data_IF_791195119182
#
_entry.id   IF_791195119182
#
_cell.length_a   1.000
_cell.length_b   1.000
_cell.length_c   1.000
_cell.angle_alpha   90.00
_cell.angle_beta   90.00
_cell.angle_gamma   90.00
#
_symmetry.space_group_name_H-M   'P 1'
#
loop_
_entity.id
_entity.type
_entity.pdbx_description
1 polymer ?
#
# COMPACT_ATOMS: atom_id res chain seq x y z
N UNK A 1 21.96 -2.02 8.00
CA UNK A 1 21.16 -2.16 7.59
C UNK A 1 19.72 -1.38 7.83
N UNK A 2 18.92 -0.47 6.75
CA UNK A 2 18.20 0.36 7.48
C UNK A 2 16.95 -0.54 7.30
N UNK A 3 15.29 -0.07 8.18
CA UNK A 3 14.42 -0.58 8.48
C UNK A 3 13.43 -0.56 6.88
N UNK A 4 12.83 -1.58 6.34
CA UNK A 4 11.70 -1.10 5.62
C UNK A 4 10.43 -1.64 5.45
N UNK A 5 9.39 -0.77 7.21
CA UNK A 5 8.61 -1.38 6.87
C UNK A 5 7.38 -0.99 5.63
N UNK A 6 6.45 -1.98 5.65
CA UNK A 6 5.37 -1.69 4.53
C UNK A 6 4.47 -2.02 4.54
N UNK A 7 3.18 -1.96 4.16
CA UNK A 7 1.89 -2.94 4.48
C UNK A 7 1.75 -2.85 2.68
N UNK A 8 1.25 -4.50 2.96
CA UNK A 8 0.97 -5.21 1.59
C UNK A 8 -0.88 -5.47 1.61
N UNK A 9 -1.22 -4.95 0.58
CA UNK A 9 -2.84 -5.03 0.52
C UNK A 9 -3.01 -6.51 -0.58
N UNK A 10 -3.79 -7.34 -0.17
CA UNK A 10 -4.04 -8.26 -1.84
C UNK A 10 -5.53 -8.31 -2.14
N UNK A 11 -5.30 -8.50 -2.74
CA UNK A 11 -6.75 -8.04 -3.89
C UNK A 11 -7.43 -9.14 -5.58
N UNK A 12 -8.03 -9.16 -5.85
CA UNK A 12 -8.66 -9.70 -7.11
C UNK A 12 -7.69 -8.94 -7.72
N UNK A 13 -7.26 -9.73 -9.25
CA UNK A 13 -6.81 -8.68 -10.39
C UNK A 13 -7.86 -7.95 -11.01
N UNK A 14 -9.20 -8.29 -10.88
CA UNK A 14 -10.48 -7.43 -11.62
C UNK A 14 -10.46 -5.96 -10.80
N UNK A 15 -9.39 -5.78 -9.84
CA UNK A 15 -10.09 -4.75 -8.64
C UNK A 15 -9.07 -3.68 -9.07
N UNK A 16 -7.86 -4.05 -9.44
CA UNK A 16 -6.67 -3.46 -9.41
C UNK A 16 -6.89 -1.91 -10.03
N UNK A 17 -7.19 -2.01 -10.80
CA UNK A 17 -7.78 -0.34 -11.49
C UNK A 17 -8.25 0.22 -10.65
N UNK A 18 -9.61 -0.31 -9.64
CA UNK A 18 -10.20 0.52 -8.43
C UNK A 18 -9.19 0.78 -7.21
N UNK A 19 -8.01 0.07 -6.70
CA UNK A 19 -6.83 0.05 -5.71
C UNK A 19 -6.29 0.96 -6.34
N UNK A 20 -5.64 1.69 -7.72
CA UNK A 20 -4.89 1.98 -8.18
C UNK A 20 -5.84 3.94 -8.18
N UNK A 21 -6.87 4.10 -8.51
CA UNK A 21 -7.64 5.09 -8.08
C UNK A 21 -7.85 5.59 -6.83
N UNK A 22 -8.39 4.58 -5.94
CA UNK A 22 -8.51 5.17 -4.66
C UNK A 22 -6.91 5.55 -3.94
N UNK A 23 -5.80 4.70 -4.05
CA UNK A 23 -4.49 5.71 -3.99
C UNK A 23 -4.59 6.50 -4.62
N UNK A 24 -4.48 6.92 -5.85
CA UNK A 24 -4.55 7.76 -6.28
C UNK A 24 -5.12 9.21 -5.42
N UNK A 25 -6.64 9.04 -4.99
CA UNK A 25 -7.16 9.87 -4.22
C UNK A 25 -6.41 10.53 -2.81
N UNK A 26 -5.60 9.80 -2.49
CA UNK A 26 -5.03 9.94 -1.56
C UNK A 26 -3.33 10.39 -1.49
N UNK A 27 -3.02 10.95 -2.79
CA UNK A 27 -2.50 11.37 -2.96
C UNK A 27 -2.09 12.96 -2.52
N UNK A 28 -1.33 13.63 -2.73
CA UNK A 28 -0.89 15.53 -2.27
C UNK A 28 -1.79 16.26 -3.45
N UNK A 29 -2.49 17.40 -2.96
CA UNK A 29 -3.06 17.86 -4.38
C UNK A 29 -2.50 18.48 -5.27
N UNK A 30 -1.36 19.00 -5.13
CA UNK A 30 -0.47 19.83 -5.48
C UNK A 30 0.74 18.85 -6.50
N UNK A 31 0.46 18.59 -7.70
CA UNK A 31 1.19 18.24 -8.56
C UNK A 31 2.61 19.15 -9.06
N UNK A 32 3.79 18.30 -8.06
CA UNK A 32 4.96 19.07 -8.62
C UNK A 32 5.63 18.09 -9.87
N UNK A 33 4.76 17.33 -10.59
CA UNK A 33 5.01 16.78 -11.41
C UNK A 33 3.76 16.14 -12.80
N UNK A 34 4.57 16.02 -14.00
CA UNK A 34 3.22 15.60 -14.44
C UNK A 34 2.65 13.88 -14.47
N UNK A 35 1.29 14.00 -14.53
CA UNK A 35 0.67 12.54 -14.37
C UNK A 35 1.33 11.64 -15.13
N UNK A 36 1.25 10.75 -14.29
CA UNK A 36 1.76 9.09 -15.17
C UNK A 36 1.06 8.10 -15.64
N UNK A 37 0.70 8.52 -17.17
CA UNK A 37 -0.36 7.53 -17.95
C UNK A 37 0.21 5.79 -17.56
N UNK A 38 -0.87 4.65 -17.43
CA UNK A 38 -0.71 3.69 -17.58
C UNK A 38 -1.36 2.51 -17.92
N UNK A 39 -0.97 1.61 -18.91
CA UNK A 39 -1.82 0.66 -19.52
C UNK A 39 -1.64 -0.87 -18.84
N UNK A 40 -2.78 -1.01 -17.69
CA UNK A 40 -2.81 -2.10 -16.85
C UNK A 40 -3.11 -3.57 -17.91
N UNK A 41 -2.64 -4.55 -17.39
CA UNK A 41 -3.09 -6.02 -17.71
C UNK A 41 -4.53 -5.85 -18.16
N UNK A 42 -4.79 -6.77 -19.83
CA UNK A 42 -6.43 -5.80 -20.14
C UNK A 42 -6.66 -4.87 -20.86
N UNK A 43 -5.85 -3.70 -21.06
CA UNK A 43 -5.30 -2.93 -22.19
C UNK A 43 -6.21 -1.50 -21.34
N UNK A 44 -6.87 -1.70 -20.09
CA UNK A 44 -7.78 -0.16 -19.13
C UNK A 44 -6.27 0.27 -19.43
N UNK A 45 -7.12 2.10 -19.33
CA UNK A 45 -5.87 3.27 -19.04
C UNK A 45 -5.98 4.03 -17.99
N UNK A 46 -5.42 4.06 -16.97
CA UNK A 46 -5.64 5.21 -16.27
C UNK A 46 -4.24 6.12 -16.19
N UNK A 47 -4.56 7.30 -15.41
CA UNK A 47 -3.41 8.34 -15.08
C UNK A 47 -3.53 8.67 -13.62
N UNK A 48 -2.51 8.56 -13.26
CA UNK A 48 -2.01 8.65 -11.83
C UNK A 48 -1.23 9.94 -11.40
N UNK A 49 -1.45 10.39 -10.05
CA UNK A 49 -0.61 11.96 -9.28
C UNK A 49 0.97 11.30 -9.03
N UNK A 50 1.27 10.78 -9.30
CA UNK A 50 2.99 9.50 -8.94
C UNK A 50 3.89 9.55 -10.19
N UNK A 51 4.94 9.19 -10.16
CA UNK A 51 5.97 8.51 -11.26
C UNK A 51 6.19 6.92 -10.94
N UNK A 52 7.01 7.10 -11.95
CA UNK A 52 7.45 5.29 -11.72
C UNK A 52 9.11 5.87 -12.47
N UNK A 53 9.90 5.10 -11.35
CA UNK A 53 11.28 5.44 -11.69
C UNK A 53 11.68 6.60 -11.21
N UNK A 54 10.33 7.22 -11.00
CA UNK A 54 10.76 9.08 -10.88
C UNK A 54 10.54 9.74 -12.15
N UNK A 55 10.08 9.10 -13.13
CA UNK A 55 9.46 9.73 -14.53
C UNK A 55 7.82 9.57 -14.73
N UNK A 56 7.52 10.42 -15.48
CA UNK A 56 5.77 10.43 -15.81
C UNK A 56 5.96 10.05 -17.39
N UNK A 57 6.71 9.03 -17.68
CA UNK A 57 6.68 8.79 -19.26
C UNK A 57 5.81 7.41 -19.26
N UNK A 58 4.82 7.39 -20.14
CA UNK A 58 3.63 6.01 -19.83
C UNK A 58 4.22 5.07 -19.65
N UNK A 59 4.05 4.34 -18.71
CA UNK A 59 4.25 3.08 -18.27
C UNK A 59 2.96 2.11 -19.03
N UNK A 60 3.65 0.73 -19.94
CA UNK A 60 2.67 -0.21 -20.86
C UNK A 60 3.09 -1.66 -19.57
N UNK A 61 2.14 -2.01 -18.87
CA UNK A 61 2.24 -3.16 -17.91
C UNK A 61 1.31 -4.51 -18.75
N UNK A 62 1.08 -4.46 -19.87
CA UNK A 62 -0.32 -4.93 -20.43
C UNK A 62 0.55 -6.41 -20.77
N UNK A 63 1.74 -6.33 -20.60
CA UNK A 63 3.03 -7.93 -20.72
C UNK A 63 4.16 -7.82 -19.20
N UNK A 64 3.75 -7.00 -18.71
CA UNK A 64 4.62 -6.86 -17.29
C UNK A 64 4.02 -7.95 -16.10
N UNK A 65 4.85 -8.21 -15.29
CA UNK A 65 4.28 -8.69 -14.07
C UNK A 65 4.26 -8.07 -12.98
N UNK A 66 4.44 -6.65 -12.83
CA UNK A 66 4.80 -5.56 -11.78
C UNK A 66 4.57 -4.62 -12.19
N UNK A 67 4.26 -3.20 -11.37
CA UNK A 67 4.10 -2.00 -11.75
C UNK A 67 5.27 -1.23 -10.56
N UNK A 68 5.67 -0.56 -10.81
CA UNK A 68 6.22 0.23 -9.28
C UNK A 68 6.23 1.38 -9.47
N UNK A 69 5.75 2.56 -8.67
CA UNK A 69 5.06 3.73 -8.81
C UNK A 69 6.45 4.43 -6.76
N UNK A 70 6.54 5.64 -7.26
CA UNK A 70 6.65 6.61 -6.53
C UNK A 70 6.40 7.63 -6.17
N UNK A 71 5.50 7.15 -4.90
CA UNK A 71 4.55 8.27 -4.19
C UNK A 71 4.27 8.84 -3.13
N UNK A 72 3.90 9.84 -2.55
CA UNK A 72 3.61 10.78 -1.78
C UNK A 72 1.78 10.42 -1.24
N UNK A 73 1.46 10.12 0.12
CA UNK A 73 0.41 9.95 0.67
C UNK A 73 0.24 11.24 1.53
N UNK A 74 -1.22 11.64 2.18
CA UNK A 74 -1.96 12.26 2.40
C UNK A 74 -2.24 11.57 4.25
N UNK A 75 -2.10 11.59 4.98
CA UNK A 75 -2.57 11.25 6.37
C UNK A 75 -3.22 12.49 7.23
N UNK A 76 -4.59 12.48 7.76
CA UNK A 76 -4.99 12.46 8.81
C UNK A 76 -3.75 12.70 9.95
N UNK A 77 -3.08 13.71 11.19
CA UNK A 77 -2.09 13.82 11.85
C UNK A 77 -2.64 12.87 13.34
N UNK A 78 -1.84 12.13 13.81
CA UNK A 78 -1.91 11.48 15.14
C UNK A 78 -0.72 12.17 15.72
N UNK A 79 -0.48 11.54 16.65
CA UNK A 79 0.37 11.80 17.91
C UNK A 79 1.69 11.29 17.03
N UNK A 80 1.94 10.45 16.53
CA UNK A 80 2.76 9.83 15.84
C UNK A 80 3.60 10.72 14.57
N UNK A 81 2.50 10.74 14.19
CA UNK A 81 2.55 11.71 12.94
C UNK A 81 2.83 13.58 13.25
N UNK A 82 2.43 13.50 14.18
CA UNK A 82 3.16 15.11 15.06
C UNK A 82 3.94 15.08 15.62
N UNK A 83 4.77 13.94 15.96
CA UNK A 83 6.01 13.82 16.79
C UNK A 83 7.09 14.22 15.35
N UNK A 84 6.40 13.40 14.61
CA UNK A 84 7.09 13.62 13.48
C UNK A 84 7.65 14.66 12.42
N UNK A 85 6.42 15.58 12.62
CA UNK A 85 7.06 16.97 11.81
C UNK A 85 7.24 17.74 13.05
N UNK A 86 7.18 17.98 14.12
CA UNK A 86 8.25 18.30 15.05
C UNK A 86 9.48 18.15 14.97
N UNK A 87 10.42 16.79 14.73
CA UNK A 87 11.54 17.26 14.53
C UNK A 87 12.39 17.30 13.28
N UNK A 88 11.60 16.78 11.96
CA UNK A 88 12.45 17.34 10.90
C UNK A 88 11.44 16.59 9.67
N UNK A 89 9.80 16.52 9.97
CA UNK A 89 9.05 15.66 8.84
C UNK A 89 8.46 17.30 8.48
N UNK A 90 7.44 17.19 7.01
CA UNK A 90 6.80 18.42 6.86
C UNK A 90 5.51 18.72 7.80
N UNK A 91 5.35 20.07 7.72
CA UNK A 91 4.07 20.14 8.48
C UNK A 91 2.95 19.62 8.06
N UNK A 92 2.03 19.97 9.17
CA UNK A 92 0.56 19.13 7.94
C UNK A 92 -0.02 20.50 7.47
N UNK A 93 -0.73 20.53 6.28
CA UNK A 93 -0.92 21.09 5.61
C UNK A 93 -2.28 22.13 6.49
N UNK A 94 -3.18 23.07 5.58
CA UNK A 94 -4.15 24.00 6.28
C UNK A 94 -5.71 22.61 6.39
N UNK A 95 -5.27 21.99 5.88
CA UNK A 95 -6.86 20.68 5.70
C UNK A 95 -5.91 19.81 7.10
N UNK A 96 -4.88 20.02 7.91
CA UNK A 96 -5.05 19.38 8.95
C UNK A 96 -4.45 18.11 8.88
N UNK A 97 -3.95 17.57 7.70
CA UNK A 97 -3.29 16.44 7.15
C UNK A 97 -1.90 16.86 6.61
N UNK A 98 -0.80 15.57 6.80
CA UNK A 98 0.45 15.62 6.68
C UNK A 98 0.96 14.53 5.35
N UNK A 99 1.36 15.57 4.39
CA UNK A 99 2.15 14.67 3.48
C UNK A 99 3.19 13.36 3.69
N UNK A 100 3.08 12.53 3.34
CA UNK A 100 4.44 11.51 3.83
C UNK A 100 4.90 10.84 2.80
N UNK A 101 5.98 11.05 2.24
CA UNK A 101 6.97 10.67 0.81
C UNK A 101 8.36 10.26 1.10
N UNK A 102 9.08 10.07 0.36
CA UNK A 102 8.30 9.05 -0.65
C UNK A 102 8.16 7.67 -0.25
N UNK A 103 7.08 7.14 -0.62
CA UNK A 103 6.81 5.64 -0.28
C UNK A 103 6.60 5.35 -1.96
N UNK A 104 7.32 3.72 -1.28
CA UNK A 104 7.34 3.14 -3.02
C UNK A 104 6.00 1.74 -3.00
N UNK A 105 5.27 2.20 -3.59
CA UNK A 105 4.51 1.14 -4.32
C UNK A 105 4.85 0.22 -5.06
N UNK A 106 4.69 -1.04 -5.45
CA UNK A 106 4.90 -1.71 -5.60
C UNK A 106 3.22 -3.15 -6.00
N UNK A 107 2.97 -3.15 -7.20
CA UNK A 107 1.68 -3.50 -8.16
C UNK A 107 2.47 -5.19 -8.36
N UNK A 108 2.09 -6.28 -7.85
CA UNK A 108 2.14 -7.49 -8.48
C UNK A 108 0.80 -7.64 -9.16
N UNK A 109 0.85 -8.46 -10.26
CA UNK A 109 -0.30 -8.47 -11.14
C UNK A 109 -0.93 -9.95 -10.62
N UNK A 110 0.23 -11.06 -10.17
CA UNK A 110 0.29 -12.19 -9.59
C UNK A 110 0.95 -12.07 -8.54
N UNK A 111 0.65 -11.98 -6.98
CA UNK A 111 1.08 -12.17 -6.09
C UNK A 111 2.03 -13.31 -5.66
N UNK A 112 3.26 -13.40 -4.84
CA UNK A 112 3.81 -14.61 -4.17
C UNK A 112 3.32 -15.40 -3.78
N UNK A 113 2.34 -14.76 -2.33
CA UNK A 113 1.01 -15.72 -1.59
C UNK A 113 0.30 -16.58 -2.16
N UNK A 114 -0.06 -16.20 -3.39
CA UNK A 114 -1.27 -16.44 -4.29
C UNK A 114 -1.06 -15.99 -5.54
N UNK A 115 -1.44 -16.92 -6.56
CA UNK A 115 -1.18 -16.03 -8.08
C UNK A 115 -2.45 -15.82 -8.51
N UNK A 116 -3.40 -16.25 -7.93
CA UNK A 116 -5.20 -15.78 -8.49
C UNK A 116 -5.14 -14.36 -7.60
N UNK A 117 -4.22 -13.29 -6.75
CA UNK A 117 -4.71 -12.72 -6.35
C UNK A 117 -3.22 -11.44 -6.93
N UNK A 118 -3.42 -10.50 -7.07
CA UNK A 118 -2.42 -8.76 -6.81
C UNK A 118 -2.32 -8.61 -5.15
N UNK A 119 -0.72 -8.01 -5.28
CA UNK A 119 -0.27 -7.56 -3.96
C UNK A 119 0.20 -5.91 -4.79
N UNK A 120 -0.42 -5.16 -3.47
CA UNK A 120 -0.01 -3.46 -3.62
C UNK A 120 0.98 -3.31 -2.30
N UNK A 121 1.71 -3.52 -2.75
CA UNK A 121 3.08 -3.32 -1.75
C UNK A 121 3.64 -1.85 -1.45
N UNK A 122 2.99 -1.01 -0.53
CA UNK A 122 3.42 0.09 0.08
C UNK A 122 4.26 0.07 1.30
N UNK A 123 5.68 0.21 0.58
CA UNK A 123 7.34 0.35 1.55
C UNK A 123 7.50 1.86 1.69
N UNK A 124 7.87 2.45 3.31
CA UNK A 124 8.72 3.46 3.37
C UNK A 124 10.11 3.13 3.06
N UNK A 125 10.61 4.88 2.67
CA UNK A 125 11.67 4.77 1.76
C UNK A 125 12.87 5.07 2.94
N UNK A 126 12.55 5.16 4.62
CA UNK A 126 13.84 5.64 5.39
C UNK A 126 12.87 4.53 7.11
N UNK A 127 14.41 4.66 7.70
CA UNK A 127 14.29 4.26 9.21
C UNK A 127 12.87 4.48 10.02
N UNK A 128 13.22 6.10 9.73
CA UNK A 128 12.70 6.92 10.29
C UNK A 128 10.82 6.63 9.83
N UNK A 129 10.78 6.80 8.73
CA UNK A 129 9.09 6.53 7.83
C UNK A 129 8.88 4.94 8.70
N UNK A 130 9.88 3.91 8.59
CA UNK A 130 9.05 2.73 9.09
C UNK A 130 8.61 2.95 10.03
N UNK A 131 9.32 3.30 11.42
CA UNK A 131 8.99 3.49 12.42
C UNK A 131 7.02 4.61 12.89
N UNK A 132 7.53 5.30 11.94
CA UNK A 132 6.26 5.93 11.63
C UNK A 132 5.23 5.00 11.42
N UNK A 133 5.06 4.17 10.09
CA UNK A 133 4.27 3.15 9.61
C UNK A 133 3.64 2.23 10.94
N UNK A 134 4.70 2.03 11.75
CA UNK A 134 4.26 0.90 12.80
C UNK A 134 3.86 1.78 13.98
N UNK A 135 4.10 3.14 14.21
CA UNK A 135 3.63 3.52 15.47
C UNK A 135 2.13 4.26 15.33
N UNK A 136 1.56 4.52 14.08
CA UNK A 136 0.31 5.49 13.62
C UNK A 136 -0.21 5.08 13.38
N UNK A 137 -1.12 5.08 14.46
CA UNK A 137 -3.17 4.44 14.04
C UNK A 137 -3.38 4.76 12.62
N UNK A 138 -2.92 6.18 12.37
CA UNK A 138 -3.77 7.11 11.08
C UNK A 138 -2.96 6.41 9.99
N UNK A 139 -1.97 6.21 9.70
CA UNK A 139 -1.23 5.52 8.46
C UNK A 139 -1.89 4.12 8.55
N UNK A 140 -1.92 3.22 9.59
CA UNK A 140 -2.62 2.29 9.55
C UNK A 140 -4.17 1.63 8.66
N UNK A 141 -4.95 2.80 9.93
CA UNK A 141 -6.12 3.04 8.88
C UNK A 141 -6.41 3.54 7.65
N UNK A 142 -5.70 4.05 6.87
CA UNK A 142 -5.62 4.73 5.82
C UNK A 142 -5.20 2.90 4.77
N UNK A 143 -4.29 2.40 5.21
CA UNK A 143 -4.24 0.99 3.95
C UNK A 143 -5.32 -0.17 4.19
N UNK A 144 -5.56 0.08 5.76
CA UNK A 144 -6.76 -1.18 5.93
C UNK A 144 -8.50 -0.68 4.96
N UNK A 145 -8.04 1.07 5.21
CA UNK A 145 -9.65 1.67 4.29
C UNK A 145 -9.08 1.37 2.70
N UNK A 146 -7.98 1.65 2.29
CA UNK A 146 -7.49 1.22 1.06
C UNK A 146 -7.87 -0.16 0.57
N UNK A 147 -7.78 -0.82 1.63
CA UNK A 147 -8.14 -2.45 1.22
C UNK A 147 -9.32 -2.42 1.28
N UNK A 148 -10.30 -2.14 2.12
CA UNK A 148 -11.67 -2.13 2.09
C UNK A 148 -12.05 -1.53 1.04
N UNK A 149 -11.64 -0.45 0.93
CA UNK A 149 -12.38 0.08 -0.34
C UNK A 149 -12.18 0.02 -1.84
N UNK A 150 -11.29 -0.76 -1.93
CA UNK A 150 -10.64 -1.24 -2.94
C UNK A 150 -11.48 -3.37 -3.14
N UNK A 151 -11.82 -3.58 -2.57
CA UNK A 151 -12.25 -5.05 -2.13
C UNK A 151 -11.08 -5.85 -2.42
N UNK A 152 -9.91 -5.44 -1.46
CA UNK A 152 -9.11 -6.03 -0.76
C UNK A 152 -9.73 -7.67 -0.14
N UNK A 153 -8.84 -8.49 0.12
CA UNK A 153 -8.95 -9.91 0.83
C UNK A 153 -8.11 -9.74 2.48
N UNK A 154 -7.09 -8.96 2.26
CA UNK A 154 -6.02 -8.94 3.21
C UNK A 154 -5.66 -7.51 3.59
N UNK A 155 -5.09 -6.81 4.28
CA UNK A 155 -3.70 -6.22 4.44
C UNK A 155 -2.90 -6.84 5.46
N UNK A 156 -1.88 -6.80 5.33
CA UNK A 156 -0.58 -6.81 6.06
C UNK A 156 0.17 -6.36 6.24
N UNK A 157 0.80 -5.85 7.83
CA UNK A 157 1.89 -4.69 7.93
C UNK A 157 3.69 -5.84 8.08
N UNK A 158 4.46 -5.46 6.86
CA UNK A 158 5.47 -6.02 7.46
C UNK A 158 6.59 -5.37 7.44
N UNK A 159 7.81 -6.03 8.55
CA UNK A 159 8.93 -5.60 8.77
C UNK A 159 10.56 -5.13 8.00
N UNK A 160 10.08 -6.07 6.63
CA UNK A 160 10.77 -6.78 5.49
C UNK A 160 12.13 -7.17 5.88
N UNK A 161 12.24 -7.51 7.12
CA UNK A 161 13.33 -8.65 7.71
C UNK A 161 13.06 -10.35 7.46
N UNK A 162 11.93 -10.50 6.47
CA UNK A 162 11.50 -12.13 6.81
C UNK A 162 10.95 -12.51 8.04
N UNK A 163 10.37 -11.37 9.05
CA UNK A 163 9.94 -11.78 10.24
C UNK A 163 8.48 -11.94 9.94
N UNK A 164 7.36 -12.55 11.12
CA UNK A 164 6.07 -12.79 10.53
C UNK A 164 5.55 -11.34 10.71
N UNK A 165 4.55 -11.65 9.58
CA UNK A 165 3.43 -9.94 9.29
C UNK A 165 2.57 -10.11 10.29
N UNK A 166 2.32 -9.03 10.58
CA UNK A 166 0.87 -8.75 11.15
C UNK A 166 -0.25 -8.36 10.25
N UNK A 167 -1.27 -9.37 10.50
CA UNK A 167 -2.77 -9.22 9.94
C UNK A 167 -3.21 -7.59 10.60
N UNK A 168 -3.75 -6.89 9.73
CA UNK A 168 -4.55 -5.86 10.05
C UNK A 168 -5.76 -5.70 9.70
N UNK A 169 -6.43 -6.48 8.30
CA UNK A 169 -7.79 -6.80 8.23
C UNK A 169 -7.55 -7.35 7.05
N UNK A 170 -8.76 -8.36 7.34
CA UNK A 170 -8.93 -9.55 6.95
C UNK A 170 -10.74 -9.85 6.39
N UNK A 171 -10.63 -9.81 5.23
CA UNK A 171 -12.39 -10.41 4.68
C UNK A 171 -13.59 -9.13 5.38
N UNK A 172 -12.84 -7.74 5.44
CA UNK A 172 -13.99 -6.49 6.06
C UNK A 172 -13.76 -6.32 7.46
N UNK A 173 -12.77 -7.35 8.16
CA UNK A 173 -12.62 -6.80 9.54
C UNK A 173 -11.01 -6.61 9.99
N UNK A 174 -10.86 -5.04 11.02
CA UNK A 174 -9.61 -5.15 11.12
C UNK A 174 -9.41 -5.94 12.56
N UNK A 175 -7.99 -6.25 12.19
CA UNK A 175 -7.60 -7.63 13.31
C UNK A 175 -5.82 -7.13 13.52
N UNK A 176 -5.61 -7.60 14.70
CA UNK A 176 -4.03 -7.22 15.15
C UNK A 176 -3.39 -8.44 15.21
N UNK A 177 -3.89 -9.81 14.38
CA UNK A 177 -3.52 -10.93 14.90
C UNK A 177 -1.99 -11.47 14.04
N UNK A 178 -0.85 -12.09 14.57
CA UNK A 178 0.09 -12.47 13.59
C UNK A 178 -0.23 -13.51 13.07
N UNK A 179 0.68 -13.57 11.81
CA UNK A 179 1.29 -14.92 10.77
C UNK A 179 2.34 -15.90 11.92
N UNK A 180 2.24 -16.96 11.93
CA UNK A 180 3.23 -17.58 12.79
C UNK A 180 2.29 -17.52 14.32
N UNK A 181 1.24 -16.84 14.42
CA UNK A 181 0.11 -16.89 15.95
C UNK A 181 -0.87 -18.41 15.67
N UNK A 182 -1.64 -18.53 16.83
CA UNK A 182 -2.50 -19.06 17.21
C UNK A 182 -3.57 -19.46 16.22
N UNK A 183 -4.37 -18.53 15.37
CA UNK A 183 -5.21 -18.17 14.60
C UNK A 183 -4.52 -18.64 13.20
N UNK A 184 -3.34 -18.17 12.61
CA UNK A 184 -2.24 -18.14 11.31
C UNK A 184 -1.19 -18.92 11.79
N UNK A 185 -0.59 -20.32 12.06
CA UNK A 185 0.54 -20.84 11.71
C UNK A 185 1.22 -20.35 10.88
N UNK A 186 0.87 -20.04 9.37
CA UNK A 186 1.66 -20.10 8.39
C UNK A 186 0.49 -19.31 7.47
N UNK A 187 1.29 -18.81 6.62
CA UNK A 187 1.05 -17.93 5.37
C UNK A 187 -0.02 -18.49 4.44
N UNK A 188 -0.16 -20.21 4.39
CA UNK A 188 -0.39 -20.87 3.45
C UNK A 188 -2.12 -20.91 4.33
N UNK A 189 -1.96 -21.11 5.80
CA UNK A 189 -3.44 -21.16 6.90
C UNK A 189 -4.34 -19.67 6.69
N UNK A 190 -3.15 -18.37 6.06
CA UNK A 190 -3.99 -17.26 5.82
C UNK A 190 -4.45 -17.47 4.67
N UNK A 191 -3.75 -17.04 3.81
CA UNK A 191 -4.30 -17.62 2.39
C UNK A 191 -5.21 -18.60 2.30
N UNK A 192 -5.64 -19.36 2.84
CA UNK A 192 -7.09 -20.53 2.61
C UNK A 192 -8.06 -20.00 4.03
N UNK A 193 -8.06 -18.62 4.57
CA UNK A 193 -9.15 -17.82 4.18
C UNK A 193 -9.55 -16.59 3.40
N UNK A 194 -9.11 -16.77 2.50
CA UNK A 194 -9.46 -16.03 1.11
C UNK A 194 -10.33 -16.71 0.56
N UNK A 195 -11.50 -15.75 0.41
CA UNK A 195 -12.48 -16.40 -0.42
C UNK A 195 -12.18 -17.16 -1.79
N UNK A 196 -12.73 -18.14 -2.37
CA UNK A 196 -12.24 -19.05 -3.70
C UNK A 196 -12.32 -17.66 -5.06
N UNK A 197 -11.50 -17.92 -5.67
CA UNK A 197 -11.82 -17.25 -7.05
C UNK A 197 -13.23 -17.52 -7.65
N UNK A 198 -13.65 -16.49 -7.46
CA UNK A 198 -14.96 -16.88 -8.81
C UNK A 198 -14.81 -17.05 -10.01
N UNK A 199 -14.76 -17.52 -10.64
CA UNK A 199 -14.73 -18.39 -12.04
C UNK A 199 -14.97 -17.21 -13.11
#
# INVERSE_FOLDING_TARGET
>A
MGLIYGYDIYLRPRNVARALANLAELAPPTHAVPPLEITLPGGERLVLPFTSHFTSEPVDCSTSSTLVLDTSLMFDVDDALREYARTDGPEPGADGRIQIGYIYATIRFESFLHPGYTSVECWAATSRMSRLFARSPNIRKVFTDLAAASGGVCCLFDTGDGGPEQVCWLNGETTQEMVSGPRFPDRRALVATWSAPER
#
